data_IF_704853373604
#
_entry.id   IF_704853373604
#
_cell.length_a   1.000
_cell.length_b   1.000
_cell.length_c   1.000
_cell.angle_alpha   90.00
_cell.angle_beta   90.00
_cell.angle_gamma   90.00
#
_symmetry.space_group_name_H-M   'P 1'
#
loop_
_entity.id
_entity.type
_entity.pdbx_description
1 polymer ?
#
# COMPACT_ATOMS: atom_id res chain seq x y z
N UNK A 1 -15.36 -19.55 53.39
CA UNK A 1 -16.03 -20.53 53.97
C UNK A 1 -17.09 -19.58 55.11
N UNK A 2 -18.64 -18.66 54.77
CA UNK A 2 -19.97 -18.99 55.27
C UNK A 2 -20.90 -19.97 54.03
N UNK A 3 -21.43 -21.30 54.54
CA UNK A 3 -22.55 -21.30 54.62
C UNK A 3 -23.87 -20.28 53.86
N UNK A 4 -24.08 -21.43 53.27
CA UNK A 4 -25.13 -21.72 52.05
C UNK A 4 -26.51 -21.88 53.13
N UNK A 5 -27.53 -20.95 53.35
CA UNK A 5 -28.76 -21.61 53.31
C UNK A 5 -30.08 -20.19 52.50
N UNK A 6 -31.48 -21.42 51.94
CA UNK A 6 -31.90 -20.63 50.64
C UNK A 6 -33.11 -19.92 51.58
N UNK A 7 -33.41 -19.02 50.82
CA UNK A 7 -34.81 -17.66 51.09
C UNK A 7 -35.31 -18.63 49.73
N UNK A 8 -36.59 -19.18 50.25
CA UNK A 8 -38.09 -19.60 49.13
C UNK A 8 -38.52 -18.56 48.85
N UNK A 9 -38.38 -17.40 47.99
CA UNK A 9 -39.08 -16.67 47.83
C UNK A 9 -40.26 -16.84 47.13
N UNK A 10 -41.30 -17.73 46.97
CA UNK A 10 -42.24 -17.97 46.06
C UNK A 10 -42.77 -16.53 45.49
N UNK A 11 -42.21 -16.35 44.51
CA UNK A 11 -42.98 -15.27 43.30
C UNK A 11 -44.64 -16.10 43.09
N UNK A 12 -45.14 -15.68 43.35
CA UNK A 12 -46.52 -15.60 42.57
C UNK A 12 -47.26 -14.40 41.90
N UNK A 13 -47.24 -14.19 40.68
CA UNK A 13 -47.86 -12.93 40.08
C UNK A 13 -48.91 -13.34 39.19
N UNK A 14 -49.42 -12.52 38.27
CA UNK A 14 -50.68 -12.81 38.14
C UNK A 14 -50.80 -13.55 36.66
N UNK A 15 -51.38 -14.01 35.67
CA UNK A 15 -51.81 -14.12 34.03
C UNK A 15 -51.79 -12.87 33.43
N UNK A 16 -51.09 -12.00 33.30
CA UNK A 16 -51.64 -10.65 32.64
C UNK A 16 -50.54 -10.77 31.39
N UNK A 17 -51.28 -10.68 29.98
CA UNK A 17 -50.63 -10.81 28.93
C UNK A 17 -50.36 -9.03 28.94
N UNK A 18 -48.89 -9.05 28.96
CA UNK A 18 -48.50 -7.45 28.16
C UNK A 18 -47.13 -7.65 27.21
N UNK A 19 -47.53 -8.09 25.96
CA UNK A 19 -46.23 -8.44 25.05
C UNK A 19 -45.16 -7.21 25.16
N UNK A 20 -44.08 -7.40 25.14
CA UNK A 20 -42.91 -6.75 24.67
C UNK A 20 -42.62 -7.69 23.64
N UNK A 21 -42.27 -7.11 22.66
CA UNK A 21 -41.97 -7.67 21.05
C UNK A 21 -40.29 -7.74 21.76
N UNK A 22 -40.00 -9.33 21.65
CA UNK A 22 -38.86 -9.68 21.97
C UNK A 22 -37.72 -9.12 21.05
N UNK A 23 -36.82 -8.50 21.65
CA UNK A 23 -35.65 -7.70 21.28
C UNK A 23 -34.67 -8.64 20.55
N UNK A 24 -35.48 -9.45 19.57
CA UNK A 24 -34.59 -10.61 18.85
C UNK A 24 -33.47 -9.61 18.68
N UNK A 25 -32.62 -8.76 19.38
CA UNK A 25 -30.61 -9.15 19.38
C UNK A 25 -30.71 -10.29 18.18
N UNK A 26 -29.96 -9.85 16.67
CA UNK A 26 -29.89 -11.26 16.20
C UNK A 26 -28.75 -12.10 16.63
N UNK A 27 -28.67 -13.47 16.79
CA UNK A 27 -27.60 -14.17 17.41
C UNK A 27 -26.44 -13.90 17.03
N UNK A 28 -25.57 -13.45 17.74
CA UNK A 28 -24.42 -12.18 17.53
C UNK A 28 -23.60 -13.52 17.58
N UNK A 29 -23.18 -13.69 16.16
CA UNK A 29 -22.30 -14.91 15.69
C UNK A 29 -21.30 -14.59 16.36
N UNK A 30 -20.32 -15.06 17.00
CA UNK A 30 -19.28 -14.69 17.99
C UNK A 30 -18.11 -15.81 17.05
N UNK A 31 -17.41 -15.29 15.98
CA UNK A 31 -16.65 -15.82 15.32
C UNK A 31 -15.04 -15.84 15.78
N UNK A 32 -14.88 -16.78 16.05
CA UNK A 32 -13.28 -17.20 16.66
C UNK A 32 -12.33 -17.30 16.15
N UNK A 33 -11.95 -16.45 15.84
CA UNK A 33 -10.51 -16.48 15.00
C UNK A 33 -9.22 -17.00 15.82
N UNK A 34 -8.48 -17.56 14.64
CA UNK A 34 -7.49 -18.69 15.78
C UNK A 34 -6.42 -18.03 16.21
N UNK A 35 -5.93 -17.77 17.24
CA UNK A 35 -5.09 -17.00 18.08
C UNK A 35 -3.74 -16.58 17.38
N UNK A 36 -3.16 -17.43 16.23
CA UNK A 36 -1.96 -17.21 15.84
C UNK A 36 -2.33 -16.49 14.69
N UNK A 37 -3.52 -16.28 14.00
CA UNK A 37 -3.88 -15.32 12.97
C UNK A 37 -4.26 -14.25 13.58
N UNK A 38 -4.67 -13.83 15.00
CA UNK A 38 -4.93 -12.54 15.65
C UNK A 38 -3.75 -12.06 15.93
N UNK A 39 -2.63 -12.76 16.39
CA UNK A 39 -1.53 -12.43 17.11
C UNK A 39 -1.01 -11.73 15.67
N UNK A 40 -0.65 -12.20 14.16
CA UNK A 40 -0.36 -12.07 13.39
C UNK A 40 -0.86 -10.63 12.66
N UNK A 41 -2.09 -10.54 12.75
CA UNK A 41 -2.69 -9.14 12.82
C UNK A 41 -2.39 -7.96 13.57
N UNK A 42 -2.21 -8.07 14.81
CA UNK A 42 -1.99 -7.12 15.54
C UNK A 42 -0.66 -6.66 15.39
N UNK A 43 0.39 -7.68 15.41
CA UNK A 43 1.71 -7.28 14.74
C UNK A 43 2.31 -6.68 13.27
N UNK A 44 1.17 -7.40 12.57
CA UNK A 44 1.46 -6.86 10.93
C UNK A 44 0.78 -5.14 10.96
N UNK A 45 -0.39 -5.76 10.84
CA UNK A 45 -1.80 -4.26 10.80
C UNK A 45 -1.12 -2.93 10.75
N UNK A 46 -0.46 -2.24 12.00
CA UNK A 46 0.18 -0.73 11.69
C UNK A 46 1.18 -0.98 10.85
N UNK A 47 1.72 -1.72 10.23
CA UNK A 47 2.62 -1.50 9.16
C UNK A 47 2.36 -1.51 7.77
N UNK A 48 1.04 -2.47 7.67
CA UNK A 48 0.34 -2.62 6.33
C UNK A 48 -0.40 -1.43 6.01
N UNK A 49 -0.97 -0.99 7.09
CA UNK A 49 -1.63 0.03 7.28
C UNK A 49 -0.79 1.25 6.27
N UNK A 50 0.53 2.17 7.23
CA UNK A 50 1.33 2.69 6.95
C UNK A 50 1.84 2.77 5.17
N UNK A 51 2.34 1.27 4.91
CA UNK A 51 2.29 0.89 4.10
C UNK A 51 1.30 1.30 2.83
N UNK A 52 0.47 1.29 3.05
CA UNK A 52 -1.24 1.28 1.76
C UNK A 52 -1.14 2.87 1.87
N UNK A 53 -1.69 3.64 3.22
CA UNK A 53 -1.63 4.89 3.21
C UNK A 53 -0.32 6.05 2.14
N UNK A 54 0.69 5.08 2.11
CA UNK A 54 2.00 5.94 1.76
C UNK A 54 1.43 5.99 0.15
N UNK A 55 0.82 4.58 -0.20
CA UNK A 55 0.76 4.28 -1.61
C UNK A 55 -0.44 4.88 -2.40
N UNK A 56 -2.14 5.42 -1.47
CA UNK A 56 -2.98 5.75 -1.99
C UNK A 56 -3.28 6.88 -1.62
N UNK A 57 -2.26 7.19 -0.86
CA UNK A 57 -2.65 8.83 -0.43
C UNK A 57 -4.18 9.04 0.71
N UNK A 58 -5.18 8.09 0.59
CA UNK A 58 -6.35 8.10 1.19
C UNK A 58 -5.91 7.11 2.40
N UNK A 59 -6.94 7.46 3.13
CA UNK A 59 -6.60 6.39 4.67
C UNK A 59 -7.90 5.83 4.69
N UNK A 60 -9.14 5.77 4.21
CA UNK A 60 -10.15 4.97 4.05
C UNK A 60 -9.87 4.20 3.20
N UNK A 61 -9.32 4.31 2.05
CA UNK A 61 -9.22 3.42 1.26
C UNK A 61 -7.75 2.09 1.49
N UNK A 62 -6.98 3.20 1.93
CA UNK A 62 -6.14 1.76 2.66
C UNK A 62 -6.40 1.18 3.92
N UNK A 63 -7.33 1.58 4.26
CA UNK A 63 -7.91 0.87 5.68
C UNK A 63 -8.84 -0.51 4.77
N UNK A 64 -9.27 0.21 4.01
CA UNK A 64 -10.32 -1.18 2.96
C UNK A 64 -9.68 -2.47 2.48
N UNK A 65 -8.52 -1.61 2.08
CA UNK A 65 -7.61 -2.56 1.34
C UNK A 65 -6.73 -3.49 2.10
N UNK A 66 -6.19 -3.14 3.52
CA UNK A 66 -5.50 -3.76 4.31
C UNK A 66 -6.69 -4.57 5.21
N UNK A 67 -7.90 -4.39 5.42
CA UNK A 67 -8.76 -5.26 6.04
C UNK A 67 -8.92 -6.29 4.69
N UNK A 68 -9.42 -5.69 3.57
CA UNK A 68 -9.77 -6.96 2.53
C UNK A 68 -8.55 -7.59 2.23
N UNK A 69 -7.32 -7.54 2.54
CA UNK A 69 -6.25 -7.99 2.14
C UNK A 69 -6.06 -9.08 3.72
N UNK A 70 -6.72 -8.77 4.76
CA UNK A 70 -6.27 -9.55 5.75
C UNK A 70 -7.27 -10.94 6.05
N UNK A 71 -8.64 -10.55 5.50
CA UNK A 71 -10.01 -11.28 5.31
C UNK A 71 -9.77 -12.41 4.21
N UNK A 72 -8.43 -11.97 3.22
CA UNK A 72 -8.40 -12.47 2.22
C UNK A 72 -7.39 -13.72 2.94
N UNK A 73 -6.42 -13.00 3.06
CA UNK A 73 -5.43 -14.06 4.46
C UNK A 73 -6.10 -14.90 5.75
N UNK A 74 -6.87 -15.04 6.22
CA UNK A 74 -7.75 -15.40 6.95
C UNK A 74 -8.47 -16.62 6.28
N UNK A 75 -8.95 -16.63 5.21
CA UNK A 75 -9.77 -17.79 4.11
C UNK A 75 -8.65 -18.87 3.78
N UNK A 76 -7.28 -18.64 3.54
CA UNK A 76 -6.28 -19.40 3.04
C UNK A 76 -5.35 -19.41 4.46
N UNK A 77 -5.85 -19.18 5.45
CA UNK A 77 -4.80 -19.18 6.97
C UNK A 77 -4.09 -20.71 7.47
N UNK A 78 -5.12 -21.78 7.48
CA UNK A 78 -4.52 -23.03 6.92
C UNK A 78 -3.47 -23.16 6.29
N UNK A 79 -3.34 -22.63 5.04
CA UNK A 79 -2.09 -22.80 4.10
C UNK A 79 -0.83 -22.08 4.40
N UNK A 80 -1.46 -20.92 4.70
CA UNK A 80 -0.10 -19.96 4.74
C UNK A 80 0.88 -20.58 5.82
N UNK A 81 -0.02 -20.75 6.93
CA UNK A 81 0.70 -21.55 8.04
C UNK A 81 1.65 -23.05 7.69
N UNK A 82 0.90 -22.96 6.58
CA UNK A 82 1.78 -24.95 6.47
C UNK A 82 2.96 -23.82 5.62
N UNK A 83 3.31 -23.33 4.95
CA UNK A 83 4.01 -22.45 3.89
C UNK A 83 5.32 -22.61 4.51
N UNK A 84 6.80 -22.38 4.17
CA UNK A 84 7.88 -21.92 4.72
C UNK A 84 7.90 -20.18 5.04
N UNK A 85 6.74 -19.18 4.60
CA UNK A 85 7.07 -17.88 4.94
C UNK A 85 6.02 -17.65 4.77
N UNK A 86 4.94 -17.62 5.69
CA UNK A 86 4.25 -16.79 5.83
C UNK A 86 3.58 -15.72 5.33
N UNK A 87 4.28 -14.77 6.15
CA UNK A 87 4.64 -13.13 6.13
C UNK A 87 4.62 -12.33 4.55
N UNK A 88 5.53 -13.41 3.68
CA UNK A 88 5.70 -13.19 2.39
C UNK A 88 4.49 -13.52 1.48
N UNK A 89 3.74 -14.37 1.74
CA UNK A 89 2.34 -14.15 1.24
C UNK A 89 1.51 -13.34 1.75
N UNK A 90 1.29 -13.23 3.23
CA UNK A 90 0.93 -11.83 2.99
C UNK A 90 0.89 -10.48 1.98
N UNK A 91 2.43 -10.39 2.53
CA UNK A 91 2.71 -9.21 1.79
C UNK A 91 2.24 -9.32 0.44
N UNK A 92 2.63 -10.21 -0.19
CA UNK A 92 2.03 -10.56 -1.46
C UNK A 92 1.05 -9.96 -2.46
N UNK A 93 0.20 -10.47 -0.74
CA UNK A 93 -1.46 -10.20 -1.23
C UNK A 93 -1.66 -8.85 -0.74
N UNK A 94 -1.21 -8.39 0.14
CA UNK A 94 -1.51 -6.78 -0.06
C UNK A 94 -1.17 -5.62 -0.84
N UNK A 95 0.05 -6.25 -1.47
CA UNK A 95 0.75 -5.52 -2.49
C UNK A 95 0.17 -6.01 -3.83
N UNK A 96 -0.57 -7.13 -4.41
CA UNK A 96 -1.65 -6.67 -5.59
C UNK A 96 -3.04 -6.24 -5.03
N UNK A 97 -3.87 -5.93 -3.87
CA UNK A 97 -4.56 -5.10 -3.51
C UNK A 97 -4.22 -3.76 -3.82
N UNK A 98 -3.11 -3.25 -3.17
CA UNK A 98 -3.10 -2.14 -3.18
C UNK A 98 -2.51 -1.64 -4.81
N UNK A 99 -1.67 -2.39 -5.65
CA UNK A 99 -1.79 -1.89 -6.86
C UNK A 99 -3.02 -1.78 -7.77
N UNK A 100 -3.76 -3.05 -7.34
CA UNK A 100 -5.43 -2.79 -7.67
C UNK A 100 -5.93 -1.15 -7.77
N UNK A 101 -6.53 -1.30 -6.59
CA UNK A 101 -6.53 0.05 -6.06
C UNK A 101 -6.38 1.21 -6.80
N UNK A 102 -4.90 1.35 -6.79
CA UNK A 102 -4.07 2.49 -7.46
C UNK A 102 -4.60 2.54 -8.78
N UNK A 103 -4.52 1.34 -9.79
CA UNK A 103 -4.89 1.45 -11.32
C UNK A 103 -6.54 1.40 -10.88
N UNK A 104 -7.58 1.19 -10.35
CA UNK A 104 -8.85 2.01 -10.38
C UNK A 104 -9.35 3.38 -10.08
N UNK A 105 -7.80 4.23 -9.19
CA UNK A 105 -8.15 5.50 -8.89
C UNK A 105 -7.19 6.06 -10.01
N UNK A 106 -6.74 5.44 -11.22
CA UNK A 106 -6.33 5.87 -12.67
C UNK A 106 -4.95 6.46 -11.97
N UNK A 107 -3.80 6.44 -11.19
CA UNK A 107 -2.65 6.55 -10.80
C UNK A 107 -2.10 5.23 -11.82
N UNK A 108 -1.22 5.87 -12.30
CA UNK A 108 0.21 5.08 -13.22
C UNK A 108 1.05 4.55 -12.23
N UNK A 109 1.21 3.26 -12.23
CA UNK A 109 2.15 2.45 -11.59
C UNK A 109 3.71 2.91 -12.17
N UNK A 110 4.22 3.17 -10.85
CA UNK A 110 5.94 3.68 -11.61
C UNK A 110 6.65 2.88 -12.15
N UNK A 111 7.32 3.26 -13.29
CA UNK A 111 7.62 2.27 -14.10
C UNK A 111 9.18 1.81 -13.50
N UNK A 112 9.42 1.30 -12.24
CA UNK A 112 10.13 1.07 -12.02
C UNK A 112 10.75 0.18 -12.00
N UNK A 113 12.52 0.05 -12.72
CA UNK A 113 13.02 -0.73 -13.31
C UNK A 113 13.69 -2.32 -12.48
N UNK A 114 12.95 -1.56 -11.04
CA UNK A 114 13.76 -2.89 -10.03
C UNK A 114 12.44 -4.11 -10.35
N UNK A 115 12.57 -5.03 -10.18
CA UNK A 115 11.63 -6.00 -9.12
C UNK A 115 10.78 -5.81 -7.97
N UNK A 116 9.52 -6.02 -8.10
CA UNK A 116 8.39 -5.09 -7.52
C UNK A 116 9.37 -5.73 -6.07
N UNK A 117 9.81 -6.84 -4.98
CA UNK A 117 10.00 -7.13 -4.11
C UNK A 117 11.29 -5.80 -3.75
N UNK A 118 12.24 -5.51 -4.28
CA UNK A 118 13.37 -4.84 -4.32
C UNK A 118 12.75 -2.92 -4.20
N UNK A 119 11.71 -2.80 -5.06
CA UNK A 119 11.26 -1.61 -4.84
C UNK A 119 10.70 -1.62 -3.75
N UNK A 120 9.66 -2.24 -3.26
CA UNK A 120 9.04 -2.46 -1.83
C UNK A 120 10.09 -2.07 -0.56
N UNK A 121 11.18 -2.62 -0.55
CA UNK A 121 12.60 -2.83 0.61
C UNK A 121 12.87 -1.29 0.33
N UNK A 122 12.90 -0.17 -0.77
CA UNK A 122 13.43 0.36 -0.84
C UNK A 122 12.63 1.54 -0.34
N UNK A 123 10.92 1.28 -0.58
CA UNK A 123 10.44 2.42 -0.06
C UNK A 123 10.12 2.44 1.14
N UNK A 124 9.74 1.09 1.40
CA UNK A 124 9.84 0.93 2.92
C UNK A 124 10.82 1.39 4.29
N UNK A 125 12.32 1.38 3.26
CA UNK A 125 13.48 1.54 4.10
C UNK A 125 13.35 3.42 4.09
N UNK A 126 13.14 4.05 2.79
CA UNK A 126 13.39 5.12 2.50
C UNK A 126 12.34 6.27 2.83
N UNK A 127 10.93 5.86 2.16
CA UNK A 127 9.84 6.49 2.50
C UNK A 127 9.62 6.19 3.71
N UNK A 128 9.36 4.92 4.15
CA UNK A 128 8.71 5.08 5.79
C UNK A 128 9.34 4.90 7.12
N UNK A 129 10.60 5.01 6.64
CA UNK A 129 12.33 5.35 7.98
C UNK A 129 12.29 3.50 8.82
N UNK A 130 11.55 2.14 8.04
CA UNK A 130 11.27 1.30 8.52
C UNK A 130 13.03 0.59 8.78
N UNK A 131 13.90 -0.13 10.18
CA UNK A 131 14.93 -0.75 10.33
C UNK A 131 14.77 -1.92 9.47
N UNK A 132 15.94 -2.47 9.34
CA UNK A 132 15.77 -3.64 7.90
C UNK A 132 15.58 -5.30 8.53
N UNK A 133 15.54 -5.11 10.29
CA UNK A 133 15.00 -6.28 10.73
C UNK A 133 13.05 -6.20 10.66
N UNK A 134 12.06 -5.05 11.20
CA UNK A 134 10.74 -4.65 10.87
C UNK A 134 10.65 -4.68 9.38
N UNK A 135 11.17 -4.45 7.93
CA UNK A 135 11.38 -5.05 6.90
C UNK A 135 11.37 -6.64 6.55
N UNK A 136 12.26 -6.97 7.24
CA UNK A 136 12.60 -8.43 6.49
C UNK A 136 11.17 -9.66 7.31
N UNK A 137 10.97 -9.04 8.88
CA UNK A 137 9.11 -9.48 9.29
C UNK A 137 8.56 -9.05 8.69
N UNK A 138 8.40 -8.47 8.16
CA UNK A 138 6.94 -7.86 7.13
C UNK A 138 6.96 -8.19 6.07
N UNK A 139 7.81 -8.33 5.31
CA UNK A 139 8.03 -9.04 3.84
C UNK A 139 8.53 -10.20 3.76
N UNK A 140 8.35 -11.21 4.90
CA UNK A 140 8.63 -12.32 5.32
C UNK A 140 10.08 -12.62 4.59
N UNK A 141 11.15 -11.73 4.28
CA UNK A 141 12.27 -12.09 4.01
C UNK A 141 13.61 -12.43 4.71
N UNK A 142 14.59 -13.12 4.65
CA UNK A 142 15.52 -13.05 5.58
C UNK A 142 16.40 -11.54 5.47
N UNK A 143 17.11 -11.05 6.89
CA UNK A 143 17.73 -9.94 6.78
C UNK A 143 18.53 -9.46 5.53
N UNK A 144 19.45 -10.70 5.73
CA UNK A 144 20.54 -11.16 4.63
C UNK A 144 19.91 -10.49 2.95
N UNK A 145 18.40 -11.12 3.01
CA UNK A 145 17.81 -11.12 1.63
C UNK A 145 17.54 -9.41 1.19
N UNK A 146 17.15 -8.70 2.52
CA UNK A 146 16.77 -7.55 2.50
C UNK A 146 17.43 -6.57 2.30
N UNK A 147 18.79 -6.78 2.85
CA UNK A 147 20.27 -6.31 2.98
C UNK A 147 20.93 -6.11 1.79
N UNK A 148 20.85 -7.16 0.82
CA UNK A 148 21.13 -7.48 -0.40
C UNK A 148 20.36 -6.91 -1.40
N UNK A 149 18.96 -6.55 -1.47
CA UNK A 149 18.25 -5.90 -1.79
C UNK A 149 18.36 -4.36 -2.16
N UNK A 150 18.30 -3.92 -0.83
CA UNK A 150 18.60 -2.79 -0.35
C UNK A 150 20.25 -2.10 -1.64
N UNK A 151 21.47 -2.94 -1.03
CA UNK A 151 22.82 -2.59 -1.90
C UNK A 151 22.41 -3.09 -3.42
N UNK A 152 21.81 -3.87 -4.23
CA UNK A 152 21.43 -4.04 -5.28
C UNK A 152 20.64 -2.66 -6.31
N UNK A 153 19.19 -1.72 -5.16
CA UNK A 153 19.06 -1.20 -5.45
C UNK A 153 19.77 0.46 -5.48
N UNK A 154 20.51 0.47 -4.63
CA UNK A 154 21.72 1.31 -4.34
C UNK A 154 22.86 1.54 -5.99
N UNK A 155 23.47 0.01 -5.96
CA UNK A 155 24.02 -0.33 -7.44
C UNK A 155 23.12 0.35 -8.75
N UNK A 156 21.87 -0.03 -8.70
CA UNK A 156 21.13 0.08 -9.50
C UNK A 156 21.27 1.81 -9.78
N UNK A 157 20.20 2.68 -8.94
CA UNK A 157 20.50 3.86 -8.76
C UNK A 157 21.75 4.68 -8.84
N UNK A 158 22.94 4.42 -8.65
CA UNK A 158 23.92 4.77 -8.97
C UNK A 158 24.25 4.77 -10.42
N UNK A 159 24.42 3.14 -11.22
CA UNK A 159 24.34 3.11 -12.65
C UNK A 159 23.25 4.04 -13.70
N UNK A 160 21.85 4.31 -13.01
CA UNK A 160 21.10 5.70 -13.28
C UNK A 160 21.65 6.44 -13.46
N UNK A 161 22.39 7.42 -12.52
CA UNK A 161 22.84 8.14 -12.15
C UNK A 161 24.18 8.53 -13.13
N UNK A 162 24.94 7.96 -13.21
CA UNK A 162 26.11 7.46 -14.22
C UNK A 162 26.15 7.56 -15.65
N UNK A 163 25.13 6.73 -16.40
CA UNK A 163 24.55 6.55 -17.43
C UNK A 163 23.80 8.07 -17.91
N UNK A 164 22.91 9.10 -16.77
CA UNK A 164 22.84 10.69 -16.89
C UNK A 164 23.38 11.57 -17.08
N UNK A 165 24.68 11.79 -16.92
CA UNK A 165 25.74 12.80 -16.86
C UNK A 165 26.44 12.38 -18.17
N UNK A 166 25.79 13.12 -19.01
CA UNK A 166 26.65 13.62 -20.43
C UNK A 166 26.03 15.08 -20.38
N UNK A 167 27.21 16.30 -19.68
CA UNK A 167 27.30 17.63 -20.18
C UNK A 167 28.48 17.94 -20.82
N UNK A 168 28.93 18.13 -22.31
CA UNK A 168 30.09 18.25 -23.32
C UNK A 168 29.14 19.08 -24.21
N UNK A 169 28.38 20.63 -24.38
CA UNK A 169 29.07 21.96 -24.31
C UNK A 169 29.96 21.85 -25.92
N UNK A 170 29.84 21.78 -27.01
CA UNK A 170 30.44 22.90 -27.81
C UNK A 170 30.08 24.13 -27.40
N UNK A 171 30.97 24.65 -27.52
CA UNK A 171 30.81 26.10 -26.83
C UNK A 171 31.44 26.52 -28.50
N UNK A 172 30.41 27.42 -28.67
CA UNK A 172 30.51 28.47 -29.57
C UNK A 172 31.87 28.95 -29.62
N UNK A 173 31.91 29.53 -30.58
CA UNK A 173 33.37 30.89 -30.95
C UNK A 173 32.50 31.57 -32.20
N UNK A 174 32.01 32.90 -31.38
CA UNK A 174 31.85 33.92 -32.31
C UNK A 174 32.98 34.31 -32.79
N UNK A 175 33.29 34.43 -34.25
CA UNK A 175 33.92 35.48 -34.77
C UNK A 175 33.63 36.08 -36.25
N UNK A 176 32.73 36.75 -36.75
CA UNK A 176 32.84 38.17 -37.07
C UNK A 176 32.65 37.69 -39.00
N UNK A 177 32.36 38.90 -39.74
CA UNK A 177 31.68 39.81 -39.75
C UNK A 177 30.88 40.59 -40.76
N UNK A 178 29.90 41.19 -40.82
CA UNK A 178 29.60 42.44 -41.90
C UNK A 178 28.52 42.02 -43.14
N UNK A 179 27.47 42.82 -43.38
CA UNK A 179 27.14 43.61 -44.52
C UNK A 179 25.90 43.09 -45.09
N UNK A 180 24.95 43.59 -44.07
CA UNK A 180 23.45 44.86 -44.51
C UNK A 180 22.66 44.42 -45.80
N UNK A 181 21.46 45.65 -45.71
CA UNK A 181 20.22 44.84 -45.94
C UNK A 181 19.70 45.30 -47.32
N UNK A 182 18.86 44.33 -47.74
CA UNK A 182 17.68 45.32 -49.37
C UNK A 182 16.14 45.20 -48.53
N UNK A 183 16.28 46.62 -48.50
CA UNK A 183 14.65 46.95 -48.04
C UNK A 183 13.77 47.01 -49.61
N UNK A 184 12.75 46.74 -50.07
CA UNK A 184 11.79 46.65 -50.91
C UNK A 184 10.56 46.51 -50.73
N UNK A 185 9.71 47.10 -50.30
CA UNK A 185 8.11 47.54 -50.93
C UNK A 185 7.45 47.12 -51.68
N UNK A 186 6.06 47.14 -52.21
CA UNK A 186 4.78 46.66 -51.36
C UNK A 186 3.49 45.71 -52.12
N UNK A 187 2.37 45.52 -51.32
CA UNK A 187 2.07 44.49 -51.98
C UNK A 187 1.09 44.91 -53.13
N UNK A 188 0.12 44.30 -53.97
CA UNK A 188 -1.00 44.84 -54.68
C UNK A 188 -2.00 44.01 -54.22
N UNK A 189 -3.00 45.14 -53.91
CA UNK A 189 -4.20 45.14 -53.52
C UNK A 189 -4.80 44.10 -54.29
N UNK A 190 -6.01 43.31 -55.04
CA UNK A 190 -7.03 43.30 -55.86
C UNK A 190 -8.05 42.67 -54.78
N UNK A 191 -8.98 43.88 -55.57
CA UNK A 191 -9.94 43.88 -55.06
C UNK A 191 -11.39 42.78 -56.17
N UNK A 192 -12.17 42.13 -55.17
CA UNK A 192 -13.18 41.34 -55.77
C UNK A 192 -14.13 40.04 -56.48
N UNK A 193 -14.93 39.80 -56.03
CA UNK A 193 -16.32 39.00 -57.01
C UNK A 193 -15.80 37.22 -56.93
N UNK A 194 -16.41 36.31 -56.28
CA UNK A 194 -17.48 35.77 -56.16
C UNK A 194 -17.59 35.33 -54.99
#
# INVERSE_FOLDING_TARGET
MPIYRPHTDTWTAPPGCAGSPGSGAPPSVVIHLPVAYTAFCLQHHPLYLRYAIHHLGDREAACRCVEGALGELVMMWPRVMGSARPCAVAWQVLRTRVAAAQRSAGALAPSTVLPALQADTVVLRHGLGLPVTVIAAVMGLDEGTVTSHLRCAARAGRRAHAGGRAPGTVAETARGASGSPSRGLPPPSITSLR
#
